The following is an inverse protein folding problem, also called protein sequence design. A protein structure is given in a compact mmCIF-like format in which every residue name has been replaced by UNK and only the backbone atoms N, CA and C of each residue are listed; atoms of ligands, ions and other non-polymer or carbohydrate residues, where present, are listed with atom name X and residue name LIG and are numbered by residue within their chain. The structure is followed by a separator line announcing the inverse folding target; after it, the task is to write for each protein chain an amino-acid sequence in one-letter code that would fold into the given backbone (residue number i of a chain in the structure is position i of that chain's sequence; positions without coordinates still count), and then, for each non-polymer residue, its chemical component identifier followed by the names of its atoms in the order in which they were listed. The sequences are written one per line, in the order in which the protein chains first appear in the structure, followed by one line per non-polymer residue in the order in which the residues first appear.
data_IF_397037846438
#
_entry.id   IF_397037846438
#
_cell.length_a   1.000
_cell.length_b   1.000
_cell.length_c   1.000
_cell.angle_alpha   90.00
_cell.angle_beta   90.00
_cell.angle_gamma   90.00
#
_symmetry.space_group_name_H-M   'P 1'
#
loop_
_entity.id
_entity.type
_entity.pdbx_description
1 polymer ?
#
# COMPACT_ATOMS: atom_id res chain seq x y z
N UNK A 1 -14.91 -6.34 -15.85
CA UNK A 1 -15.91 -6.50 -14.03
C UNK A 1 -15.45 -7.96 -13.63
N UNK A 2 -15.68 -9.33 -14.12
CA UNK A 2 -15.53 -10.51 -13.38
C UNK A 2 -14.06 -10.31 -12.83
N UNK A 3 -13.14 -9.49 -13.18
CA UNK A 3 -11.65 -9.70 -12.76
C UNK A 3 -11.28 -8.70 -11.31
N UNK A 4 -12.33 -7.52 -11.76
CA UNK A 4 -12.70 -6.22 -10.91
C UNK A 4 -13.12 -7.06 -9.70
N UNK A 5 -14.27 -7.71 -9.66
CA UNK A 5 -14.58 -8.42 -8.56
C UNK A 5 -14.12 -9.25 -8.07
N UNK A 6 -13.06 -9.89 -8.39
CA UNK A 6 -12.19 -10.84 -7.53
C UNK A 6 -11.07 -10.33 -6.85
N UNK A 7 -10.78 -9.26 -7.45
CA UNK A 7 -9.51 -8.35 -6.39
C UNK A 7 -10.21 -7.32 -5.13
N UNK A 8 -11.58 -6.71 -5.89
CA UNK A 8 -11.89 -6.13 -4.25
C UNK A 8 -12.25 -6.63 -3.22
N UNK A 9 -12.59 -8.31 -2.87
CA UNK A 9 -12.66 -9.03 -1.77
C UNK A 9 -11.14 -8.75 -0.99
N UNK A 10 -10.25 -9.20 -1.71
CA UNK A 10 -8.62 -9.13 -1.34
C UNK A 10 -8.44 -7.56 -0.60
N UNK A 11 -8.29 -6.65 -1.15
CA UNK A 11 -8.12 -5.52 -1.36
C UNK A 11 -9.07 -4.80 0.15
N UNK A 12 -10.17 -5.35 0.30
CA UNK A 12 -10.83 -4.81 1.30
C UNK A 12 -10.30 -5.61 2.48
N UNK A 13 -10.32 -6.98 2.40
CA UNK A 13 -9.38 -7.33 4.31
C UNK A 13 -8.27 -6.86 4.03
N UNK A 14 -7.48 -6.63 3.17
CA UNK A 14 -5.82 -6.46 3.87
C UNK A 14 -6.10 -5.15 4.15
N UNK A 15 -6.91 -3.77 4.04
CA UNK A 15 -6.94 -2.62 4.45
C UNK A 15 -7.63 -2.57 5.70
N UNK A 16 -8.39 -3.70 6.22
CA UNK A 16 -9.12 -3.25 7.21
C UNK A 16 -8.34 -4.12 8.00
N UNK A 17 -7.11 -4.36 7.81
CA UNK A 17 -5.92 -5.17 8.78
C UNK A 17 -4.78 -3.98 9.20
N UNK A 18 -5.21 -2.47 8.58
CA UNK A 18 -4.01 -1.97 9.13
C UNK A 18 -4.35 -1.00 10.12
N UNK A 19 -4.99 -1.39 11.00
CA UNK A 19 -5.97 -0.24 12.03
C UNK A 19 -5.73 -0.67 13.39
N UNK A 20 -4.89 -1.88 13.85
CA UNK A 20 -4.48 -1.87 15.16
C UNK A 20 -5.89 -1.89 16.47
N UNK A 21 -6.70 -2.32 16.09
CA UNK A 21 -8.08 -2.46 17.26
C UNK A 21 -8.67 -3.51 16.96
N UNK A 22 -9.10 -3.91 18.39
CA UNK A 22 -9.40 -5.13 18.76
C UNK A 22 -10.69 -5.79 17.97
N UNK A 23 -10.61 -7.28 17.41
CA UNK A 23 -11.74 -7.38 16.72
C UNK A 23 -13.33 -7.34 17.28
N UNK A 24 -13.52 -6.81 16.39
CA UNK A 24 -15.19 -6.84 16.72
C UNK A 24 -16.04 -7.92 16.00
N UNK A 25 -15.31 -9.53 16.04
CA UNK A 25 -16.12 -10.35 15.38
C UNK A 25 -16.91 -11.03 16.07
N UNK A 26 -17.53 -10.67 16.53
CA UNK A 26 -18.87 -11.34 16.88
C UNK A 26 -20.37 -11.10 16.29
N UNK A 27 -19.96 -11.45 15.12
CA UNK A 27 -21.85 -11.77 13.86
C UNK A 27 -21.20 -12.70 13.67
N UNK A 28 -22.72 -13.56 13.77
CA UNK A 28 -22.89 -15.09 13.34
C UNK A 28 -22.45 -14.91 11.91
N UNK A 29 -21.36 -15.67 10.91
CA UNK A 29 -20.99 -15.44 9.88
C UNK A 29 -21.90 -15.77 8.94
N UNK A 30 -22.37 -14.96 8.18
CA UNK A 30 -23.17 -14.55 7.41
C UNK A 30 -23.17 -16.07 5.99
N UNK A 31 -24.16 -16.77 5.31
CA UNK A 31 -23.79 -17.39 4.11
C UNK A 31 -23.46 -16.63 3.07
N UNK A 32 -23.11 -15.55 2.75
CA UNK A 32 -22.74 -14.38 1.55
C UNK A 32 -21.12 -13.92 1.52
N UNK A 33 -20.18 -14.51 1.31
CA UNK A 33 -19.00 -13.58 1.17
C UNK A 33 -18.73 -12.06 0.73
N UNK A 34 -20.17 -11.90 -0.13
CA UNK A 34 -20.78 -10.52 -0.48
C UNK A 34 -21.02 -9.48 0.43
N UNK A 35 -22.09 -10.40 1.27
CA UNK A 35 -22.55 -9.63 2.59
C UNK A 35 -21.83 -9.33 4.02
N UNK A 36 -20.62 -10.02 3.77
CA UNK A 36 -19.37 -10.23 4.68
C UNK A 36 -18.58 -8.94 4.16
N UNK A 37 -18.24 -8.52 2.91
CA UNK A 37 -17.49 -7.84 2.30
C UNK A 37 -18.33 -6.34 2.30
N UNK A 38 -19.40 -6.08 2.21
CA UNK A 38 -20.68 -4.96 2.26
C UNK A 38 -20.23 -4.29 3.85
N UNK A 39 -20.84 -5.53 4.51
CA UNK A 39 -20.83 -4.99 6.14
C UNK A 39 -19.47 -4.40 6.54
N UNK A 40 -18.26 -5.25 6.15
CA UNK A 40 -16.54 -4.79 6.08
C UNK A 40 -16.51 -3.46 5.71
N UNK A 41 -16.69 -3.05 4.74
CA UNK A 41 -16.58 -1.97 3.81
C UNK A 41 -17.73 -0.70 4.85
N UNK A 42 -18.68 -0.95 5.07
CA UNK A 42 -19.50 0.12 6.23
C UNK A 42 -18.93 0.38 7.03
N UNK A 43 -18.68 -0.75 8.14
CA UNK A 43 -17.58 -0.58 9.23
C UNK A 43 -16.63 0.51 9.31
N UNK A 44 -15.71 0.11 7.71
CA UNK A 44 -14.65 0.78 7.71
C UNK A 44 -15.00 2.37 7.51
N UNK A 45 -15.76 2.33 6.56
CA UNK A 45 -16.52 3.64 5.45
C UNK A 45 -17.22 4.81 7.06
N UNK A 46 -17.26 4.27 7.77
CA UNK A 46 -17.68 4.72 9.33
C UNK A 46 -17.18 5.20 10.44
N UNK A 47 -15.87 4.06 10.27
CA UNK A 47 -15.20 4.86 11.39
C UNK A 47 -14.18 5.17 10.95
N UNK A 48 -13.33 5.03 9.57
CA UNK A 48 -12.03 6.09 9.10
C UNK A 48 -12.23 6.88 8.32
N UNK A 49 -13.59 7.00 7.32
CA UNK A 49 -13.76 8.16 6.72
C UNK A 49 -14.50 9.80 7.26
N UNK A 50 -13.72 10.80 6.75
CA UNK A 50 -14.01 12.25 7.19
C UNK A 50 -13.96 12.74 6.26
N UNK A 51 -15.07 13.79 6.71
CA UNK A 51 -15.16 14.95 5.54
C UNK A 51 -13.83 16.18 6.64
N UNK A 52 -13.31 16.90 5.46
CA UNK A 52 -13.09 17.69 6.28
C UNK A 52 -13.55 19.30 6.35
N UNK A 53 -13.85 19.02 7.42
CA UNK A 53 -14.48 20.66 7.72
C UNK A 53 -14.25 21.68 7.62
N UNK A 54 -13.02 22.11 7.39
CA UNK A 54 -12.52 23.15 6.73
C UNK A 54 -12.51 23.99 5.76
N UNK A 55 -13.28 23.30 4.74
CA UNK A 55 -13.57 23.42 3.54
C UNK A 55 -15.03 23.62 3.66
N UNK A 56 -15.55 25.03 3.36
CA UNK A 56 -17.01 25.34 3.45
C UNK A 56 -17.59 24.97 1.85
N UNK A 57 -17.28 25.62 0.70
CA UNK A 57 -17.71 25.38 -0.76
C UNK A 57 -17.06 23.84 -1.38
N UNK A 58 -16.59 23.06 -0.82
CA UNK A 58 -16.57 21.60 -1.65
C UNK A 58 -16.02 20.66 -1.02
N UNK A 59 -16.85 19.70 -0.23
CA UNK A 59 -16.67 18.52 -0.09
C UNK A 59 -15.62 17.78 -0.95
N UNK A 60 -14.94 17.44 0.79
CA UNK A 60 -13.44 16.61 0.74
C UNK A 60 -13.63 15.58 1.64
N UNK A 61 -13.09 14.28 1.11
CA UNK A 61 -13.45 13.13 1.90
C UNK A 61 -11.62 12.81 2.27
N UNK A 62 -11.12 12.29 3.44
CA UNK A 62 -9.91 11.39 3.92
C UNK A 62 -10.13 10.24 4.46
N UNK A 63 -8.94 9.44 4.28
CA UNK A 63 -8.89 8.01 5.23
C UNK A 63 -8.28 8.41 7.08
N UNK A 64 -9.35 8.75 8.03
CA UNK A 64 -8.36 8.87 9.08
C UNK A 64 -7.81 8.00 10.03
N UNK A 65 -7.16 8.49 10.33
CA UNK A 65 -6.21 6.65 10.84
C UNK A 65 -5.54 7.12 12.67
N UNK A 66 -5.41 8.47 13.13
CA UNK A 66 -5.25 8.75 14.41
C UNK A 66 -6.13 8.54 15.50
N UNK A 67 -5.76 8.09 16.61
CA UNK A 67 -6.17 7.74 17.39
C UNK A 67 -6.63 9.41 18.62
N UNK A 68 -5.44 10.57 17.96
CA UNK A 68 -5.65 11.71 18.89
C UNK A 68 -6.67 12.70 18.18
N UNK A 69 -7.38 13.63 19.37
CA UNK A 69 -8.05 14.87 18.23
C UNK A 69 -7.09 16.10 18.61
N UNK A 70 -7.36 17.26 18.00
CA UNK A 70 -6.64 18.17 18.32
C UNK A 70 -7.38 19.25 19.47
N UNK A 71 -6.79 19.64 20.38
CA UNK A 71 -7.34 20.03 21.31
C UNK A 71 -6.81 21.69 22.02
N UNK A 72 -5.98 22.06 21.23
CA UNK A 72 -5.11 23.33 21.09
C UNK A 72 -3.87 22.70 20.92
N UNK A 73 -2.60 23.37 20.75
CA UNK A 73 -1.31 22.90 21.02
C UNK A 73 -1.09 22.59 19.51
N UNK A 74 0.28 21.88 19.68
CA UNK A 74 0.78 21.30 18.19
C UNK A 74 -0.32 20.85 17.15
N UNK A 75 0.03 20.59 15.95
CA UNK A 75 -0.67 19.97 15.00
C UNK A 75 -0.89 18.42 15.41
N UNK A 76 -2.08 18.26 14.91
CA UNK A 76 -2.17 16.70 14.85
C UNK A 76 -2.30 15.92 13.70
N UNK A 77 -1.01 14.69 13.97
CA UNK A 77 -1.40 14.13 12.25
C UNK A 77 -2.96 13.14 12.47
N UNK A 78 -3.44 13.10 11.03
CA UNK A 78 -4.86 12.73 10.56
C UNK A 78 -5.07 11.85 9.96
N UNK A 79 -3.80 11.72 8.91
CA UNK A 79 -4.13 11.10 7.61
C UNK A 79 -2.60 10.82 6.54
N UNK A 80 -2.39 9.96 5.64
CA UNK A 80 -1.83 9.97 5.26
C UNK A 80 -1.37 9.66 3.79
N UNK A 81 -1.21 9.77 3.04
CA UNK A 81 -1.74 9.36 1.50
C UNK A 81 -1.52 7.74 1.19
N UNK A 82 -0.74 6.97 2.01
CA UNK A 82 -1.25 5.77 1.75
C UNK A 82 -2.59 5.35 2.17
N UNK A 83 -2.71 5.67 3.46
CA UNK A 83 -4.20 5.80 3.94
C UNK A 83 -5.40 6.10 2.87
N UNK A 84 -5.10 7.33 2.15
CA UNK A 84 -5.83 7.97 1.78
C UNK A 84 -5.88 7.13 0.42
N UNK A 85 -4.59 6.57 -0.62
CA UNK A 85 -4.68 6.10 -1.69
C UNK A 85 -5.16 4.21 -1.15
N UNK A 86 -5.10 3.89 -0.58
CA UNK A 86 -6.39 2.42 -0.05
C UNK A 86 -7.60 3.07 0.18
N UNK A 87 -8.23 4.25 0.58
CA UNK A 87 -9.55 4.55 0.36
C UNK A 87 -9.86 4.83 -0.65
N UNK A 88 -9.35 5.52 -1.71
CA UNK A 88 -9.74 5.94 -2.82
C UNK A 88 -10.08 4.18 -3.71
N UNK A 89 -8.65 3.41 -3.70
CA UNK A 89 -8.93 1.48 -4.19
C UNK A 89 -10.26 1.09 -3.40
N UNK A 90 -10.40 1.18 -2.14
CA UNK A 90 -11.54 1.05 -1.39
C UNK A 90 -13.17 1.07 -2.20
N UNK A 91 -13.15 2.40 -2.35
CA UNK A 91 -14.38 3.38 -3.00
C UNK A 91 -14.80 2.39 -4.61
N UNK A 92 -13.28 2.95 -5.06
CA UNK A 92 -13.64 2.18 -6.79
C UNK A 92 -13.83 0.71 -6.78
N UNK A 93 -13.13 -0.03 -6.06
CA UNK A 93 -13.83 -1.47 -6.00
C UNK A 93 -15.40 -1.87 -5.42
N UNK A 94 -15.43 -0.96 -4.74
CA UNK A 94 -16.95 -1.05 -3.72
C UNK A 94 -18.36 -0.43 -4.94
N UNK A 95 -18.05 0.33 -6.27
CA UNK A 95 -18.53 0.47 -7.07
C UNK A 95 -20.04 -0.46 -7.59
N UNK A 96 -19.95 -1.51 -7.76
CA UNK A 96 -21.09 -2.39 -7.92
C UNK A 96 -22.33 -2.63 -6.30
N UNK A 97 -21.77 -2.03 -5.29
CA UNK A 97 -22.39 -1.99 -4.42
C UNK A 97 -22.57 -1.12 -3.51
N UNK A 98 -22.08 -0.10 -3.68
CA UNK A 98 -21.99 1.10 -3.02
C UNK A 98 -22.67 2.24 -4.26
N UNK A 99 -23.82 2.65 -4.04
CA UNK A 99 -24.26 4.07 -5.10
C UNK A 99 -23.83 5.05 -4.66
N UNK A 100 -23.26 5.61 -3.48
CA UNK A 100 -22.36 6.90 -2.93
C UNK A 100 -21.05 6.29 -3.21
N UNK A 101 -20.44 5.24 -3.57
CA UNK A 101 -19.03 5.02 -3.77
C UNK A 101 -18.34 6.16 -5.06
N UNK A 102 -18.89 6.53 -5.90
CA UNK A 102 -18.49 7.21 -6.69
C UNK A 102 -18.14 9.07 -6.29
N UNK A 103 -19.45 9.45 -5.59
CA UNK A 103 -19.46 10.71 -4.32
C UNK A 103 -18.31 10.46 -3.30
N UNK A 104 -17.96 9.13 -2.64
CA UNK A 104 -16.78 9.34 -2.00
C UNK A 104 -15.43 9.61 -2.48
N UNK A 105 -15.53 8.88 -4.06
CA UNK A 105 -14.40 8.55 -4.42
C UNK A 105 -13.89 10.12 -5.40
N UNK A 106 -14.90 11.02 -5.38
CA UNK A 106 -14.95 12.33 -5.76
C UNK A 106 -14.79 13.00 -4.81
N UNK A 107 -14.95 13.18 -3.94
CA UNK A 107 -14.48 13.52 -3.00
C UNK A 107 -13.01 13.36 -2.31
N UNK A 108 -12.45 11.98 -2.36
CA UNK A 108 -11.34 11.57 -1.99
C UNK A 108 -10.37 12.45 -2.74
N UNK A 109 -10.88 12.60 -4.60
CA UNK A 109 -9.55 13.04 -5.72
C UNK A 109 -9.76 14.60 -5.45
N UNK A 110 -10.91 15.11 -4.69
CA UNK A 110 -10.91 16.59 -4.65
C UNK A 110 -9.65 17.03 -3.32
N UNK A 111 -9.58 15.69 -2.42
CA UNK A 111 -8.85 16.36 -0.75
C UNK A 111 -7.27 16.11 -1.80
N UNK A 112 -6.90 14.87 -2.06
CA UNK A 112 -5.94 14.64 -3.09
C UNK A 112 -5.26 15.85 -3.82
N UNK A 113 -6.36 16.58 -4.15
CA UNK A 113 -5.73 17.58 -5.46
C UNK A 113 -5.60 18.78 -4.26
N UNK A 114 -6.50 19.05 -3.37
CA UNK A 114 -5.53 20.11 -2.48
C UNK A 114 -4.86 20.14 -1.36
N UNK A 115 -3.92 18.99 -1.58
CA UNK A 115 -2.76 18.20 -0.75
C UNK A 115 -1.59 17.87 -1.69
N UNK A 116 -0.81 18.95 -2.55
CA UNK A 116 0.50 17.86 -3.74
C UNK A 116 1.22 18.19 -3.00
N UNK A 117 2.22 17.16 -2.92
CA UNK A 117 3.48 17.03 -2.53
C UNK A 117 3.98 18.75 -3.48
N UNK A 118 5.31 19.24 -2.48
CA UNK A 118 5.76 20.41 -2.54
C UNK A 118 6.65 20.23 -3.69
N UNK A 119 7.16 19.15 -4.22
CA UNK A 119 8.56 18.52 -5.44
C UNK A 119 7.36 18.05 -6.71
N UNK A 120 6.75 16.85 -6.73
CA UNK A 120 5.72 16.16 -7.97
C UNK A 120 4.78 16.84 -7.29
N UNK A 121 4.14 17.95 -8.45
CA UNK A 121 2.73 18.63 -8.54
C UNK A 121 1.61 17.83 -8.57
N UNK A 122 1.52 16.26 -8.96
CA UNK A 122 0.42 15.06 -8.38
C UNK A 122 0.94 14.47 -8.28
N UNK A 123 1.64 14.22 -7.23
CA UNK A 123 2.15 13.44 -6.24
C UNK A 123 1.45 14.24 -4.65
N UNK A 124 1.16 13.62 -4.09
CA UNK A 124 0.18 14.13 -2.76
C UNK A 124 1.38 14.08 -1.77
N UNK A 125 1.17 15.10 -0.70
CA UNK A 125 1.54 14.91 0.30
C UNK A 125 1.73 14.24 1.57
N UNK A 126 2.45 13.27 2.32
CA UNK A 126 2.57 12.23 2.49
C UNK A 126 1.97 12.09 3.86
N UNK A 127 1.68 13.46 4.48
CA UNK A 127 1.21 13.62 6.28
C UNK A 127 0.40 14.80 6.11
N UNK A 128 -1.29 14.87 6.34
CA UNK A 128 -1.59 15.82 6.68
C UNK A 128 -2.24 15.92 8.52
N UNK A 129 -1.66 17.14 8.45
CA UNK A 129 -2.19 17.19 10.27
C UNK A 129 -3.40 18.32 10.39
N UNK A 130 -4.28 18.09 11.59
CA UNK A 130 -5.25 19.19 12.34
C UNK A 130 -4.24 19.98 12.41
N UNK A 131 -4.85 21.31 12.40
CA UNK A 131 -4.21 22.73 13.16
C UNK A 131 -5.48 23.31 14.18
N UNK A 132 -6.46 23.17 13.86
CA UNK A 132 -8.27 23.04 14.43
C UNK A 132 -8.44 24.19 13.55
N UNK A 133 -8.11 24.38 12.27
CA UNK A 133 -8.02 25.44 11.80
C UNK A 133 -8.11 25.04 9.80
N UNK A 134 -7.60 24.24 9.73
CA UNK A 134 -7.20 23.38 8.98
C UNK A 134 -6.64 21.68 8.59
N UNK A 135 -6.36 21.37 7.81
CA UNK A 135 -5.55 20.39 7.68
C UNK A 135 -4.24 21.20 6.65
N UNK A 136 -2.95 20.35 7.34
CA UNK A 136 -2.29 20.98 6.75
C UNK A 136 -0.71 20.11 6.49
N UNK A 137 0.06 19.66 5.69
CA UNK A 137 1.22 19.75 5.37
C UNK A 137 2.29 19.39 6.20
N UNK A 138 2.63 19.92 7.08
CA UNK A 138 2.96 20.72 8.29
C UNK A 138 4.54 19.67 8.65
N UNK A 139 4.56 18.48 8.82
CA UNK A 139 5.73 17.83 8.56
C UNK A 139 6.01 16.61 7.84
N UNK A 140 5.28 16.59 6.50
CA UNK A 140 5.10 15.92 5.61
C UNK A 140 4.40 16.42 4.59
N UNK A 141 4.99 17.45 3.77
CA UNK A 141 4.97 18.18 2.62
C UNK A 141 5.75 17.97 0.82
N UNK A 142 6.47 16.91 1.41
CA UNK A 142 6.81 16.01 0.28
C UNK A 142 6.06 14.49 0.33
N UNK A 143 6.46 13.47 -0.69
CA UNK A 143 5.25 12.27 -1.25
C UNK A 143 5.85 10.89 -0.66
N UNK A 144 5.45 10.16 -0.67
CA UNK A 144 5.39 8.67 -0.85
C UNK A 144 5.00 7.57 -1.28
N UNK A 145 5.95 6.95 -1.56
CA UNK A 145 5.58 6.23 -3.87
C UNK A 145 4.97 5.16 -3.33
N UNK A 146 4.22 4.49 -2.30
CA UNK A 146 3.21 3.80 -1.93
C UNK A 146 2.10 4.38 -2.08
N UNK A 147 1.79 5.54 -1.41
CA UNK A 147 0.34 6.35 -1.34
C UNK A 147 0.37 6.68 -2.97
N UNK A 148 1.60 7.35 -3.64
CA UNK A 148 1.26 7.81 -4.80
C UNK A 148 0.82 6.84 -5.74
N UNK A 149 1.50 5.76 -5.73
CA UNK A 149 1.53 4.11 -7.04
C UNK A 149 -0.28 3.22 -6.61
N UNK A 150 -0.83 3.59 -5.55
CA UNK A 150 -2.44 3.58 -4.92
C UNK A 150 -3.29 4.52 -5.60
N UNK A 151 -2.84 5.49 -5.00
CA UNK A 151 -3.61 7.26 -5.98
C UNK A 151 -3.92 6.56 -7.42
N UNK A 152 -2.64 6.71 -8.06
CA UNK A 152 -2.56 6.33 -9.29
C UNK A 152 -3.64 5.36 -10.41
N UNK A 153 -3.18 3.49 -9.70
CA UNK A 153 -4.02 2.78 -9.66
C UNK A 153 -5.67 2.97 -8.77
N UNK A 154 -5.77 3.50 -8.68
CA UNK A 154 -7.25 3.88 -8.37
C UNK A 154 -7.93 4.77 -8.91
N UNK A 155 -7.32 6.14 -9.64
CA UNK A 155 -7.82 6.60 -10.42
C UNK A 155 -7.52 6.20 -11.74
N UNK A 156 -6.91 5.21 -12.52
CA UNK A 156 -7.03 4.27 -13.83
C UNK A 156 -8.04 3.40 -13.62
N UNK A 157 -8.53 2.55 -12.25
CA UNK A 157 -9.95 1.86 -11.96
C UNK A 157 -10.77 2.84 -12.01
N UNK A 158 -10.93 4.32 -11.66
CA UNK A 158 -11.66 4.85 -11.71
C UNK A 158 -12.07 5.42 -13.21
N UNK A 159 -11.17 5.54 -14.44
CA UNK A 159 -11.67 5.85 -15.38
C UNK A 159 -12.49 4.50 -16.21
N UNK A 160 -12.22 3.25 -15.82
CA UNK A 160 -12.36 2.24 -16.66
C UNK A 160 -13.70 1.67 -15.61
N UNK A 161 -14.23 2.18 -14.37
CA UNK A 161 -15.26 1.76 -14.26
C UNK A 161 -16.62 2.99 -14.52
N UNK A 162 -15.90 4.14 -14.13
CA UNK A 162 -17.31 5.71 -14.40
C UNK A 162 -16.73 6.16 -15.33
N UNK A 163 -16.07 6.26 -16.11
CA UNK A 163 -15.39 6.81 -17.38
C UNK A 163 -14.58 8.12 -17.03
N UNK A 164 -14.43 8.81 -17.98
CA UNK A 164 -13.41 10.28 -17.47
C UNK A 164 -14.42 11.38 -18.03
N UNK A 165 -15.44 11.36 -18.41
CA UNK A 165 -16.39 12.32 -19.45
C UNK A 165 -17.05 13.26 -17.85
N UNK A 166 -16.93 12.82 -16.77
CA UNK A 166 -17.62 13.81 -15.58
C UNK A 166 -16.84 14.88 -14.99
N UNK A 167 -17.16 14.89 -13.62
CA UNK A 167 -16.37 16.28 -12.70
C UNK A 167 -14.43 16.24 -13.15
N UNK A 168 -13.97 15.15 -13.00
CA UNK A 168 -12.59 14.59 -13.30
C UNK A 168 -12.59 13.92 -14.44
N UNK A 169 -11.42 13.87 -15.20
CA UNK A 169 -10.80 12.87 -16.30
C UNK A 169 -9.50 12.00 -15.42
N UNK A 170 -9.98 10.66 -14.81
CA UNK A 170 -9.13 10.13 -14.35
C UNK A 170 -8.34 9.21 -14.66
N UNK A 171 -8.35 9.48 -15.71
CA UNK A 171 -7.46 8.60 -17.14
C UNK A 171 -6.21 9.40 -16.80
N UNK A 172 -6.58 10.98 -17.42
CA UNK A 172 -5.37 11.79 -17.47
C UNK A 172 -4.48 12.25 -16.39
N UNK A 173 -5.54 11.96 -15.26
CA UNK A 173 -5.05 12.35 -13.76
C UNK A 173 -3.87 11.31 -13.33
N UNK A 174 -4.21 10.31 -13.53
CA UNK A 174 -3.99 8.76 -13.19
C UNK A 174 -2.46 8.81 -13.80
N UNK A 175 -2.56 9.20 -15.26
CA UNK A 175 -1.06 9.37 -16.14
C UNK A 175 -0.42 10.22 -15.68
N UNK A 176 -0.86 11.74 -15.01
CA UNK A 176 -0.06 12.50 -14.93
C UNK A 176 0.51 12.11 -13.38
N UNK A 177 0.35 11.29 -12.23
CA UNK A 177 0.86 10.89 -11.45
C UNK A 177 1.79 9.74 -11.58
N UNK A 178 0.96 8.77 -12.59
CA UNK A 178 2.93 7.68 -13.58
C UNK A 178 3.92 8.69 -13.45
N UNK A 179 3.60 9.93 -14.02
CA UNK A 179 4.93 10.70 -15.14
C UNK A 179 5.19 11.24 -13.86
N UNK A 180 5.06 11.90 -13.05
CA UNK A 180 5.64 12.76 -11.29
C UNK A 180 6.47 11.65 -11.03
N UNK A 181 5.74 10.19 -10.69
CA UNK A 181 6.37 8.79 -10.17
C UNK A 181 7.40 8.69 -10.37
N UNK A 182 7.54 8.69 -12.27
CA UNK A 182 8.54 8.05 -13.00
C UNK A 182 9.37 9.47 -12.62
N UNK A 183 9.35 10.66 -12.99
CA UNK A 183 10.34 11.32 -13.13
C UNK A 183 11.22 11.54 -11.25
N UNK A 184 10.38 11.32 -10.02
CA UNK A 184 10.64 11.87 -8.96
C UNK A 184 10.91 10.99 -8.06
N UNK A 185 10.22 9.80 -8.29
CA UNK A 185 10.29 8.47 -7.18
C UNK A 185 10.41 6.97 -7.94
N UNK A 186 11.58 7.12 -9.44
CA UNK A 186 11.72 5.94 -9.90
C UNK A 186 13.78 6.45 -10.30
N UNK A 187 14.56 5.82 -9.21
CA UNK A 187 15.95 6.14 -9.82
C UNK A 187 16.03 5.07 -11.28
N UNK A 188 16.37 6.33 -12.09
CA UNK A 188 16.31 5.40 -13.60
C UNK A 188 17.83 5.13 -13.72
N UNK A 189 18.53 5.14 -12.90
CA UNK A 189 19.65 4.28 -13.10
C UNK A 189 19.87 2.66 -12.47
N UNK A 190 19.47 2.71 -11.30
CA UNK A 190 18.85 1.56 -10.94
C UNK A 190 17.79 1.36 -11.29
N UNK A 191 16.90 1.63 -11.99
CA UNK A 191 15.30 1.03 -12.40
C UNK A 191 14.74 0.74 -11.05
N UNK A 192 14.64 1.28 -9.91
CA UNK A 192 13.98 0.68 -8.52
C UNK A 192 13.27 2.09 -7.87
N UNK A 193 12.69 1.51 -7.48
CA UNK A 193 11.43 2.75 -6.84
C UNK A 193 12.03 3.51 -5.73
N UNK A 194 11.93 4.45 -5.21
CA UNK A 194 12.45 5.34 -4.35
C UNK A 194 11.68 5.41 -3.18
N UNK A 195 11.79 5.92 -2.11
CA UNK A 195 11.08 6.22 -0.52
C UNK A 195 9.90 6.90 -0.80
N UNK A 196 10.18 8.30 -1.64
CA UNK A 196 9.29 9.23 -2.20
C UNK A 196 10.13 10.25 -2.61
N UNK A 197 9.34 11.12 -3.44
CA UNK A 197 9.66 12.58 -4.33
C UNK A 197 10.98 13.15 -3.52
N UNK A 198 11.01 13.30 -2.22
CA UNK A 198 12.40 13.67 -1.47
C UNK A 198 13.61 13.59 -1.54
N UNK A 199 13.58 12.05 -2.53
CA UNK A 199 14.75 11.35 -2.55
C UNK A 199 15.21 12.38 -3.93
N UNK A 200 14.66 12.80 -4.66
CA UNK A 200 15.44 13.22 -5.82
C UNK A 200 15.82 14.16 -5.63
N UNK A 201 17.23 13.95 -6.42
CA UNK A 201 18.36 15.00 -6.45
C UNK A 201 19.18 15.09 -5.19
N UNK A 202 19.06 13.83 -4.24
CA UNK A 202 19.48 13.18 -3.13
C UNK A 202 20.98 12.44 -3.48
N UNK A 203 21.36 12.25 -4.33
CA UNK A 203 22.61 12.13 -4.87
C UNK A 203 23.54 11.85 -4.06
N UNK A 204 24.32 10.73 -3.38
CA UNK A 204 25.67 10.69 -2.08
C UNK A 204 24.87 10.82 -0.77
N UNK A 205 23.70 11.03 -0.90
CA UNK A 205 23.03 10.70 -0.04
C UNK A 205 22.87 9.38 0.90
N UNK A 206 22.60 9.26 2.09
CA UNK A 206 22.34 8.15 2.77
C UNK A 206 21.41 7.49 1.97
N UNK A 207 20.55 7.82 1.58
CA UNK A 207 18.79 7.28 1.26
C UNK A 207 19.12 7.30 -0.27
N UNK A 208 20.27 7.64 -1.31
CA UNK A 208 20.70 7.30 -2.90
C UNK A 208 20.22 5.90 -2.89
N UNK A 209 19.47 5.76 -4.06
CA UNK A 209 19.11 4.29 -4.69
C UNK A 209 18.33 3.59 -3.37
N UNK A 210 17.86 3.76 -2.35
CA UNK A 210 17.20 2.99 -1.33
C UNK A 210 15.73 2.74 -1.51
N UNK A 211 15.40 1.81 -1.00
CA UNK A 211 13.86 1.68 -1.87
C UNK A 211 13.54 0.46 -0.63
N UNK A 212 11.91 0.32 -0.64
CA UNK A 212 10.65 -0.20 0.48
C UNK A 212 10.22 -1.12 0.28
N UNK A 213 10.38 -2.11 0.43
CA UNK A 213 9.47 -3.25 0.14
C UNK A 213 8.00 -3.37 -0.10
N UNK A 214 7.61 -2.43 0.96
CA UNK A 214 5.77 -2.43 1.08
C UNK A 214 5.43 -1.42 -0.81
N UNK A 215 6.33 -1.12 -0.87
CA UNK A 215 6.28 -0.21 -2.72
C UNK A 215 6.24 -1.29 -3.25
N UNK A 216 6.84 -2.77 -3.08
CA UNK A 216 6.76 -3.63 -4.05
C UNK A 216 5.66 -4.35 -4.78
N UNK A 217 5.19 -3.44 -5.55
CA UNK A 217 2.84 -3.87 -5.98
C UNK A 217 3.38 -4.10 -7.43
N UNK A 218 3.70 -5.16 -7.52
CA UNK A 218 4.25 -5.98 -8.67
C UNK A 218 2.90 -6.01 -9.81
N UNK A 219 1.71 -5.93 -9.80
CA UNK A 219 0.76 -5.90 -10.32
C UNK A 219 0.80 -4.93 -11.06
N UNK A 220 1.08 -3.78 -10.29
CA UNK A 220 0.87 -2.31 -10.73
C UNK A 220 1.56 -2.15 -12.34
N UNK A 221 2.78 -2.57 -12.07
CA UNK A 221 3.97 -2.24 -13.25
C UNK A 221 3.38 -2.56 -14.22
N UNK A 222 3.27 -3.80 -14.70
CA UNK A 222 2.71 -4.15 -16.02
C UNK A 222 1.69 -3.44 -16.46
N UNK A 223 0.81 -2.91 -15.61
CA UNK A 223 -0.58 -2.06 -15.90
C UNK A 223 -0.03 -0.36 -15.98
N UNK A 224 1.20 0.34 -15.89
CA UNK A 224 1.73 1.49 -15.86
C UNK A 224 2.31 1.39 -17.11
N UNK A 225 3.34 0.51 -17.04
CA UNK A 225 3.59 0.21 -18.75
C UNK A 225 2.77 0.20 -19.95
N UNK A 226 1.38 -0.36 -19.48
CA UNK A 226 0.26 -0.22 -20.61
C UNK A 226 -0.32 0.73 -20.92
N UNK A 227 -0.78 1.52 -20.25
CA UNK A 227 -1.63 3.09 -19.60
C UNK A 227 -0.90 4.00 -20.32
N UNK A 228 1.06 3.79 -19.87
CA UNK A 228 1.36 4.93 -20.52
C UNK A 228 2.49 4.97 -21.57
N UNK A 229 2.52 3.81 -21.89
CA UNK A 229 3.65 3.26 -23.40
C UNK A 229 4.58 3.56 -23.34
N UNK A 230 4.95 3.50 -21.54
CA UNK A 230 6.46 3.60 -21.08
C UNK A 230 6.87 2.53 -20.88
N UNK A 231 8.20 2.02 -21.53
CA UNK A 231 8.50 0.43 -21.25
C UNK A 231 9.86 0.69 -20.07
N UNK A 232 10.17 2.08 -19.38
CA UNK A 232 10.21 2.69 -17.76
C UNK A 232 9.95 1.82 -17.25
N UNK A 233 8.67 1.76 -16.76
CA UNK A 233 7.62 0.79 -15.99
C UNK A 233 8.25 -1.25 -16.42
N UNK A 234 8.41 -1.34 -17.72
CA UNK A 234 9.26 -2.61 -17.78
C UNK A 234 10.63 -3.09 -16.83
N UNK A 235 11.44 -1.93 -16.92
CA UNK A 235 12.98 -2.10 -16.53
C UNK A 235 12.29 -2.11 -14.34
N UNK A 236 11.85 -1.04 -14.16
CA UNK A 236 11.32 -1.01 -12.64
C UNK A 236 10.59 -2.58 -12.32
N UNK A 237 9.84 -3.25 -13.05
CA UNK A 237 9.17 -4.25 -12.90
C UNK A 237 10.12 -5.99 -12.64
N UNK A 238 11.04 -5.66 -13.60
CA UNK A 238 12.31 -6.43 -13.86
C UNK A 238 13.26 -6.50 -12.63
N UNK A 239 13.59 -5.27 -12.86
CA UNK A 239 14.41 -4.72 -11.38
C UNK A 239 14.03 -5.34 -10.18
N UNK A 240 12.30 -4.57 -9.53
CA UNK A 240 11.68 -5.00 -8.22
C UNK A 240 11.68 -6.81 -8.53
N UNK A 241 11.71 -7.00 -9.30
CA UNK A 241 11.84 -8.98 -9.67
C UNK A 241 12.68 -9.66 -8.87
N UNK A 242 14.05 -9.01 -9.63
CA UNK A 242 15.15 -9.68 -9.09
C UNK A 242 15.74 -9.35 -7.63
N UNK A 243 15.44 -8.21 -7.74
CA UNK A 243 15.57 -8.05 -5.36
C UNK A 243 15.09 -9.05 -5.24
N UNK A 244 13.26 -8.95 -5.38
CA UNK A 244 13.03 -10.29 -4.58
C UNK A 244 13.52 -11.48 -4.22
N UNK A 245 14.07 -11.59 -5.89
CA UNK A 245 14.59 -13.27 -5.60
C UNK A 245 15.79 -12.98 -5.25
N UNK A 246 16.70 -12.25 -4.85
CA UNK A 246 17.94 -12.53 -4.62
C UNK A 246 17.50 -12.38 -2.94
N UNK A 247 16.66 -11.54 -2.49
CA UNK A 247 16.19 -11.73 -0.93
C UNK A 247 15.77 -13.12 -0.53
N UNK A 248 15.10 -14.03 -1.61
CA UNK A 248 14.27 -15.01 -1.21
C UNK A 248 15.64 -16.38 -1.32
N UNK A 249 16.29 -15.91 -2.54
CA UNK A 249 17.78 -16.87 -2.52
C UNK A 249 18.51 -16.53 -1.37
N UNK A 250 18.59 -15.48 -1.05
CA UNK A 250 19.29 -15.65 -0.03
C UNK A 250 19.03 -15.74 1.69
N UNK A 251 18.01 -15.63 2.28
CA UNK A 251 17.37 -15.86 3.92
C UNK A 251 16.19 -17.14 3.35
N UNK A 252 15.86 -17.68 2.69
CA UNK A 252 14.98 -18.82 2.49
C UNK A 252 13.43 -18.97 2.88
N UNK A 253 13.35 -17.48 3.55
CA UNK A 253 11.64 -17.18 3.98
C UNK A 253 10.73 -16.80 3.55
N UNK A 254 11.23 -16.18 2.61
CA UNK A 254 10.59 -15.22 1.90
C UNK A 254 10.60 -14.17 2.58
N UNK A 255 10.50 -13.56 3.67
CA UNK A 255 10.58 -12.18 4.30
C UNK A 255 11.79 -11.34 3.71
N UNK A 256 10.81 -9.88 3.42
CA UNK A 256 11.85 -9.11 2.66
C UNK A 256 12.13 -8.01 4.32
N UNK A 257 13.02 -7.30 4.19
CA UNK A 257 13.04 -5.80 5.19
C UNK A 257 12.38 -5.03 5.09
N UNK A 258 11.97 -3.82 5.67
CA UNK A 258 11.42 -2.93 5.62
C UNK A 258 11.84 -1.63 4.53
N UNK A 259 13.10 -2.14 4.58
CA UNK A 259 14.39 -1.03 3.69
C UNK A 259 15.28 -1.63 3.55
N UNK A 260 15.69 -1.59 1.74
CA UNK A 260 16.61 -2.27 1.05
C UNK A 260 17.83 -0.65 0.91
N UNK A 261 19.03 -1.28 0.25
CA UNK A 261 19.57 -0.19 0.36
C UNK A 261 20.89 -0.89 -1.11
N UNK A 262 21.52 -0.57 -1.52
CA UNK A 262 22.26 -0.73 -2.74
C UNK A 262 23.46 -1.12 -1.84
N UNK A 263 23.97 -2.88 -2.21
CA UNK A 263 25.19 -3.31 -1.54
C UNK A 263 26.56 -3.36 -2.30
N UNK A 264 26.82 -1.91 -3.21
CA UNK A 264 27.89 -1.56 -3.80
C UNK A 264 28.34 -2.38 -4.76
N UNK A 265 27.48 -3.70 -5.18
CA UNK A 265 28.38 -4.82 -6.38
C UNK A 265 26.65 -4.75 -7.20
N UNK A 266 25.72 -3.57 -7.35
CA UNK A 266 24.91 -4.32 -8.12
C UNK A 266 23.58 -4.50 -8.08
N UNK A 267 23.57 -5.34 -6.82
CA UNK A 267 22.53 -5.87 -5.77
C UNK A 267 22.32 -5.01 -4.52
N UNK A 268 21.27 -5.67 -3.82
CA UNK A 268 19.98 -4.96 -2.95
C UNK A 268 21.07 -5.80 -1.34
N UNK A 269 20.79 -4.79 -0.49
CA UNK A 269 21.23 -5.68 0.98
C UNK A 269 20.13 -4.96 1.89
N UNK A 270 19.53 -5.93 2.88
CA UNK A 270 19.02 -4.90 4.10
C UNK A 270 19.35 -3.92 4.84
N UNK A 271 18.61 -2.71 4.78
CA UNK A 271 18.94 -1.37 5.69
C UNK A 271 19.58 -1.87 7.26
N UNK A 272 20.70 -0.73 7.90
CA UNK A 272 21.25 -0.94 8.90
C UNK A 272 20.25 -0.59 9.46
N UNK A 273 19.99 -0.79 11.38
CA UNK A 273 19.46 -0.46 12.39
C UNK A 273 19.22 1.04 12.17
N UNK A 274 18.02 1.59 12.39
CA UNK A 274 17.94 3.40 12.31
C UNK A 274 17.73 3.87 11.31
N UNK A 275 17.93 2.96 10.23
CA UNK A 275 18.15 3.44 8.75
C UNK A 275 17.33 4.78 8.59
N UNK A 276 15.98 4.84 8.64
CA UNK A 276 15.02 6.15 8.70
C UNK A 276 13.79 6.06 9.61
N UNK A 277 13.20 4.75 9.70
CA UNK A 277 12.44 4.76 11.22
C UNK A 277 12.83 4.28 11.95
N UNK A 278 13.43 2.91 12.22
CA UNK A 278 13.31 2.00 13.92
C UNK A 278 14.86 1.23 13.69
N UNK A 279 14.92 0.43 14.40
CA UNK A 279 15.62 -0.49 14.65
C UNK A 279 15.55 -1.66 13.90
N UNK A 280 14.20 -1.88 13.36
CA UNK A 280 13.58 -3.31 12.96
C UNK A 280 13.69 -2.97 11.09
N UNK A 281 14.16 -1.45 10.81
CA UNK A 281 14.52 -1.24 9.34
C UNK A 281 15.37 -1.94 8.41
N UNK A 282 15.89 -3.08 8.36
CA UNK A 282 16.59 -4.04 8.06
C UNK A 282 15.85 -5.23 8.16
N UNK A 283 14.49 -5.42 8.82
CA UNK A 283 14.25 -6.98 8.92
C UNK A 283 12.67 -6.54 8.56
N UNK A 284 11.73 -7.85 8.46
CA UNK A 284 10.18 -7.81 8.32
C UNK A 284 9.74 -6.96 9.15
N UNK A 285 9.29 -6.03 8.97
CA UNK A 285 8.61 -5.18 10.23
C UNK A 285 7.59 -4.22 9.23
N UNK A 286 6.86 -3.37 9.58
CA UNK A 286 5.68 -2.14 9.41
C UNK A 286 5.52 -1.70 8.23
N UNK A 287 6.49 -1.84 7.76
CA UNK A 287 6.24 -1.56 5.93
C UNK A 287 6.58 -3.16 5.21
N UNK A 288 7.56 -3.61 5.80
CA UNK A 288 7.44 -5.29 4.61
C UNK A 288 6.34 -6.02 5.29
N UNK A 289 5.59 -5.77 6.01
CA UNK A 289 4.57 -6.57 6.47
C UNK A 289 3.57 -6.78 5.41
N UNK A 290 3.32 -5.92 4.18
CA UNK A 290 2.51 -5.88 3.45
C UNK A 290 2.87 -6.73 2.27
N UNK A 291 4.13 -7.05 1.98
CA UNK A 291 4.60 -8.09 1.05
C UNK A 291 3.54 -8.99 0.72
N UNK A 292 3.58 -10.02 1.65
CA UNK A 292 2.33 -11.12 1.40
C UNK A 292 1.09 -10.86 0.76
N UNK A 293 1.01 -9.42 0.84
CA UNK A 293 0.14 -8.79 -0.28
C UNK A 293 0.62 -8.16 -1.37
N UNK A 294 0.66 -7.70 -1.26
CA UNK A 294 1.31 -6.59 -2.41
C UNK A 294 2.45 -7.14 -3.61
N UNK A 295 3.23 -8.31 -2.93
CA UNK A 295 3.83 -9.56 -4.23
C UNK A 295 2.65 -10.02 -4.19
N UNK A 296 1.83 -11.09 -3.14
CA UNK A 296 0.90 -11.93 -3.48
C UNK A 296 -0.20 -11.87 -4.55
N UNK A 297 -0.26 -10.23 -5.18
CA UNK A 297 -1.40 -10.15 -6.41
C UNK A 297 -1.09 -10.42 -7.62
N UNK A 298 0.38 -10.64 -7.63
CA UNK A 298 0.95 -10.72 -8.97
C UNK A 298 1.35 -12.73 -9.01
N UNK A 299 1.47 -12.98 -8.06
CA UNK A 299 1.94 -14.37 -7.49
C UNK A 299 1.28 -15.79 -8.75
N UNK A 300 0.36 -15.19 -9.34
CA UNK A 300 -0.15 -16.12 -10.38
C UNK A 300 0.57 -15.94 -11.84
N UNK A 301 0.85 -15.12 -12.46
CA UNK A 301 1.66 -14.85 -13.24
C UNK A 301 3.13 -14.57 -13.14
N UNK A 302 3.38 -14.35 -11.99
CA UNK A 302 5.20 -13.99 -12.16
C UNK A 302 5.48 -14.69 -11.37
N UNK A 303 7.06 -15.96 -11.72
CA UNK A 303 7.52 -16.83 -11.17
C UNK A 303 8.16 -16.17 -10.05
N UNK A 304 8.85 -15.04 -9.93
CA UNK A 304 9.79 -14.62 -9.12
C UNK A 304 8.91 -14.15 -7.84
N UNK A 305 7.28 -13.27 -7.83
CA UNK A 305 6.22 -12.98 -6.99
C UNK A 305 5.97 -14.56 -6.25
N UNK A 306 5.84 -15.45 -7.20
CA UNK A 306 5.46 -17.06 -6.48
C UNK A 306 6.47 -17.74 -5.51
N UNK A 307 7.98 -17.58 -5.95
CA UNK A 307 8.61 -18.39 -5.21
C UNK A 307 9.13 -17.36 -3.95
N UNK A 308 8.15 -16.12 -3.96
CA UNK A 308 8.21 -15.42 -2.74
C UNK A 308 7.11 -15.92 -1.57
N UNK A 309 6.12 -16.08 -2.47
CA UNK A 309 4.97 -16.40 -1.92
C UNK A 309 4.63 -17.86 -1.44
N UNK A 310 5.86 -18.96 -1.62
CA UNK A 310 5.82 -20.03 -1.91
C UNK A 310 6.39 -20.54 -0.26
N UNK A 311 7.72 -19.28 -0.19
CA UNK A 311 8.83 -19.78 0.86
C UNK A 311 7.76 -18.61 1.64
N UNK A 312 7.31 -17.66 1.90
CA UNK A 312 6.59 -16.93 2.81
C UNK A 312 5.74 -17.94 3.65
N UNK A 313 4.61 -18.64 2.82
CA UNK A 313 3.88 -19.55 3.02
C UNK A 313 4.25 -20.69 4.13
N UNK A 314 5.47 -20.78 3.46
CA UNK A 314 5.91 -22.46 3.82
C UNK A 314 6.55 -22.42 5.40
N UNK A 315 7.32 -20.92 5.83
CA UNK A 315 7.53 -20.27 6.48
C UNK A 315 6.99 -20.35 8.12
N UNK A 316 5.96 -19.37 7.13
CA UNK A 316 4.83 -19.15 8.37
C UNK A 316 4.13 -20.57 9.32
N UNK A 317 3.66 -21.36 8.33
CA UNK A 317 3.01 -21.99 8.40
C UNK A 317 4.01 -23.20 9.63
N UNK A 318 5.15 -22.99 9.08
CA UNK A 318 5.83 -23.73 10.01
C UNK A 318 6.10 -22.86 11.51
N UNK A 319 6.45 -21.31 11.38
CA UNK A 319 6.39 -20.86 12.46
C UNK A 319 4.97 -20.64 13.43
N UNK A 320 4.15 -20.78 12.80
CA UNK A 320 3.09 -20.87 13.44
C UNK A 320 2.27 -22.10 13.72
N UNK A 321 2.48 -23.15 12.96
CA UNK A 321 1.78 -24.54 12.82
C UNK A 321 0.52 -24.18 12.07
N UNK A 322 0.03 -23.15 11.48
CA UNK A 322 -1.12 -22.77 10.77
C UNK A 322 -1.93 -22.31 11.38
N UNK A 323 -1.90 -21.45 13.10
CA UNK A 323 -2.71 -21.07 13.53
C UNK A 323 -2.06 -19.41 13.08
N UNK A 324 -3.23 -18.80 12.24
CA UNK A 324 -3.06 -16.90 11.77
C UNK A 324 -2.52 -16.24 13.21
N UNK A 325 -3.31 -16.46 14.89
CA UNK A 325 -3.57 -15.54 15.48
C UNK A 325 -1.92 -15.90 16.45
N UNK A 326 -0.72 -16.45 15.81
CA UNK A 326 0.42 -16.79 16.20
C UNK A 326 1.47 -16.03 15.71
N UNK A 327 0.89 -15.60 14.31
CA UNK A 327 1.83 -14.58 13.40
C UNK A 327 2.01 -13.36 14.03
N UNK A 328 3.44 -13.12 14.49
CA UNK A 328 4.12 -11.93 15.32
C UNK A 328 4.48 -10.71 14.53
N UNK A 329 4.03 -9.66 15.21
CA UNK A 329 4.38 -7.99 14.71
C UNK A 329 5.60 -7.92 14.89
N UNK A 330 6.37 -9.07 13.48
CA UNK A 330 7.94 -8.49 12.93
C UNK A 330 8.63 -9.99 12.94
N UNK A 331 9.83 -9.95 12.26
CA UNK A 331 10.60 -11.47 12.15
C UNK A 331 11.52 -10.58 12.02
N UNK A 332 13.21 -11.45 12.01
CA UNK A 332 13.97 -11.10 11.40
C UNK A 332 14.33 -12.10 10.25
N UNK A 333 14.86 -11.53 8.72
CA UNK A 333 15.00 -12.44 7.77
C UNK A 333 15.49 -13.72 7.76
N UNK A 334 15.78 -14.02 9.05
CA UNK A 334 16.25 -15.26 9.25
C UNK A 334 14.43 -16.04 10.04
N UNK A 335 13.60 -15.79 10.35
CA UNK A 335 12.84 -16.01 10.84
C UNK A 335 12.82 -15.97 12.45
N UNK A 336 13.13 -15.16 13.16
CA UNK A 336 13.30 -15.73 14.71
C UNK A 336 12.07 -14.21 14.93
N UNK A 337 11.21 -13.92 15.92
CA UNK A 337 9.99 -12.82 16.28
C UNK A 337 10.97 -11.68 16.53
N UNK A 338 10.75 -10.77 16.45
CA UNK A 338 11.33 -9.30 16.31
C UNK A 338 10.09 -8.84 17.60
N UNK A 339 8.86 -9.16 17.97
CA UNK A 339 7.62 -8.65 18.69
C UNK A 339 7.18 -10.27 19.69
N UNK A 340 6.60 -10.25 20.93
CA UNK A 340 6.16 -11.36 21.24
C UNK A 340 4.45 -11.05 21.52
N UNK A 341 3.89 -9.82 20.75
CA UNK A 341 2.85 -9.20 20.25
C UNK A 341 1.87 -10.12 18.68
N UNK A 342 0.77 -9.86 18.35
CA UNK A 342 0.07 -10.25 16.87
C UNK A 342 0.04 -8.64 16.53
N UNK A 343 -0.41 -8.39 15.00
CA UNK A 343 -0.99 -7.70 15.18
C UNK A 343 -1.75 -7.77 13.46
N UNK A 344 -2.75 -7.36 13.67
CA UNK A 344 -3.77 -7.49 12.18
C UNK A 344 -2.81 -6.77 10.49
N UNK A 345 -1.99 -6.01 10.44
CA UNK A 345 -1.57 -5.43 9.57
C UNK A 345 -0.36 -6.83 9.68
N UNK A 346 0.07 -7.24 10.54
CA UNK A 346 0.99 -8.50 9.62
C UNK A 346 0.14 -9.87 9.42
N UNK A 347 -1.00 -10.00 10.06
CA UNK A 347 -1.77 -11.36 9.83
C UNK A 347 -2.72 -11.02 8.38
N UNK A 348 -3.42 -10.08 8.11
CA UNK A 348 -4.30 -9.69 7.35
C UNK A 348 -3.65 -9.87 5.38
N UNK A 349 -2.57 -9.52 5.33
CA UNK A 349 -1.68 -9.69 4.27
C UNK A 349 -1.47 -11.35 3.35
N UNK A 350 -1.63 -12.12 4.54
CA UNK A 350 -1.35 -13.45 4.56
C UNK A 350 -2.45 -14.29 4.16
N UNK A 351 -3.72 -13.36 4.37
CA UNK A 351 -5.17 -13.96 3.54
C UNK A 351 -4.59 -13.93 1.66
N UNK A 352 -3.97 -12.76 0.85
CA UNK A 352 -3.45 -12.59 0.07
C UNK A 352 -2.63 -13.89 -0.39
N UNK A 353 -1.58 -14.39 0.40
CA UNK A 353 -0.73 -15.08 -0.07
C UNK A 353 -1.13 -16.38 0.61
N UNK A 354 -2.06 -16.75 1.41
CA UNK A 354 -2.67 -18.41 1.28
C UNK A 354 -3.78 -18.62 0.19
N UNK A 355 -4.32 -17.29 -0.41
CA UNK A 355 -5.53 -17.65 -1.45
C UNK A 355 -4.51 -18.25 -3.18
N UNK A 356 -3.04 -17.78 -2.52
CA UNK A 356 -2.76 -17.91 -4.13
C UNK A 356 -1.65 -19.35 -3.68
N UNK A 357 -1.85 -19.87 -2.78
CA UNK A 357 -1.65 -21.63 -2.56
C UNK A 357 -3.03 -22.54 -3.09
N UNK A 358 -4.15 -21.86 -2.63
CA UNK A 358 -5.67 -22.63 -3.32
C UNK A 358 -5.62 -22.78 -4.78
N UNK A 359 -5.02 -22.32 -5.74
CA UNK A 359 -5.27 -22.20 -7.02
C UNK A 359 -3.93 -23.34 -7.26
N UNK A 360 -3.45 -23.79 -6.20
CA UNK A 360 -2.81 -24.80 -6.59
C UNK A 360 -3.05 -26.47 -5.93
N UNK A 361 -4.57 -26.56 -5.67
CA UNK A 361 -5.15 -27.69 -4.81
C UNK A 361 -5.07 -27.67 -3.51
N UNK A 362 -4.83 -26.53 -2.60
CA UNK A 362 -4.82 -26.94 -1.17
C UNK A 362 -6.20 -25.99 -0.62
N UNK A 363 -6.82 -27.06 0.16
CA UNK A 363 -8.20 -26.25 0.84
C UNK A 363 -7.89 -25.86 2.02
N UNK A 364 -7.75 -24.85 2.52
CA UNK A 364 -7.95 -23.96 3.77
C UNK A 364 -9.10 -24.88 4.57
N UNK A 365 -9.14 -25.57 5.62
CA UNK A 365 -10.64 -25.81 6.44
C UNK A 365 -11.04 -24.38 7.68
#
# INVERSE_FOLDING_TARGET
MKKIKKYSAVLLSAVLALTGTPPFFAAAASDSPVTDMTAFYQNWKTRYVRQDLYTADEIRYYVYYSEDTYTGGDPVPVTVSEAHGYGMLIAVSMADYDSEAKDLFDGMVRYYLAHPSQIGSHLMAWQQSDTGSALTETDGADSATDGDMDIAYALLLADKVWGSSGSFDYGAMGKAVLEDIMTYEVDQTAWTLSLGDWTYGSSGSKYDGATRASDFILQYLPVFAKVTGDERWTKVYDRTNAIVTDMVDTYGTGLLPDFLIPDGSGGYQPAPENYLEDVTDGQYGYNSCRVPWRVGMDAENNPAARKCIDALNQFIRKQTGGDPWEIRAGYTLDGKPTADYDDLCFTAPFLVAAKQEHINGFTIR
#
